data_IF_530289942972
#
_entry.id   IF_530289942972
#
_cell.length_a   1.000
_cell.length_b   1.000
_cell.length_c   1.000
_cell.angle_alpha   90.00
_cell.angle_beta   90.00
_cell.angle_gamma   90.00
#
_symmetry.space_group_name_H-M   'P 1'
#
loop_
_entity.id
_entity.type
_entity.pdbx_description
1 polymer ?
#
# COMPACT_ATOMS: atom_id res chain seq x y z
N UNK A 1 96.89 -26.69 3.25
CA UNK A 1 96.21 -26.29 4.64
C UNK A 1 94.78 -26.33 4.10
N UNK A 2 93.80 -27.14 4.90
CA UNK A 2 92.79 -27.86 4.62
C UNK A 2 91.40 -27.92 4.22
N UNK A 3 90.38 -27.72 3.71
CA UNK A 3 89.45 -27.09 3.02
C UNK A 3 88.49 -28.34 3.39
N UNK A 4 87.40 -27.59 4.26
CA UNK A 4 86.63 -28.98 4.23
C UNK A 4 85.43 -28.47 3.19
N UNK A 5 84.83 -29.84 2.31
CA UNK A 5 83.65 -29.91 2.21
C UNK A 5 82.39 -29.21 2.87
N UNK A 6 81.38 -28.88 2.58
CA UNK A 6 80.35 -28.37 2.82
C UNK A 6 79.15 -29.10 1.67
N UNK A 7 78.92 -29.85 2.20
CA UNK A 7 77.46 -30.81 1.80
C UNK A 7 75.98 -30.11 1.75
N UNK A 8 75.56 -29.49 0.77
CA UNK A 8 74.26 -28.81 1.10
C UNK A 8 73.01 -29.77 0.68
N UNK A 9 72.33 -30.51 2.08
CA UNK A 9 71.09 -31.27 2.10
C UNK A 9 70.01 -30.50 1.09
N UNK A 10 69.48 -30.78 -0.52
CA UNK A 10 68.41 -29.81 -0.83
C UNK A 10 67.19 -30.66 -0.04
N UNK A 11 66.62 -30.22 0.86
CA UNK A 11 65.32 -30.15 1.20
C UNK A 11 63.97 -30.04 0.62
N UNK A 12 63.55 -31.11 -0.20
CA UNK A 12 62.72 -30.99 -1.56
C UNK A 12 61.42 -31.28 -0.95
N UNK A 13 60.85 -30.25 -0.18
CA UNK A 13 59.34 -29.55 0.44
C UNK A 13 58.37 -30.11 -0.42
N UNK A 14 57.31 -30.91 -0.52
CA UNK A 14 56.63 -31.44 -1.09
C UNK A 14 55.62 -30.86 -0.78
N UNK A 15 55.07 -29.47 -1.63
CA UNK A 15 53.77 -28.61 -1.13
C UNK A 15 52.36 -29.82 -1.60
N UNK A 16 51.79 -30.24 -0.40
CA UNK A 16 50.35 -30.61 -0.60
C UNK A 16 49.41 -30.29 -0.73
N UNK A 17 48.86 -29.63 -1.59
CA UNK A 17 47.61 -29.01 -1.93
C UNK A 17 46.29 -29.56 -1.95
N UNK A 18 45.70 -29.42 -0.53
CA UNK A 18 45.09 -30.30 -0.22
C UNK A 18 43.52 -29.71 -1.09
N UNK A 19 43.33 -30.16 -1.88
CA UNK A 19 42.08 -29.49 -2.64
C UNK A 19 40.87 -29.56 -1.52
N UNK A 20 40.15 -28.50 -1.45
CA UNK A 20 38.80 -28.37 -0.53
C UNK A 20 38.10 -28.57 -1.58
N UNK A 21 37.03 -29.47 -1.17
CA UNK A 21 35.57 -29.91 -1.94
C UNK A 21 35.32 -28.34 -2.09
N UNK A 22 34.67 -27.66 -3.15
CA UNK A 22 33.39 -26.82 -3.13
C UNK A 22 32.18 -27.29 -2.99
N UNK A 23 32.07 -26.68 -1.64
CA UNK A 23 30.58 -27.52 -1.15
C UNK A 23 29.64 -26.50 -2.15
N UNK A 24 28.66 -27.80 -2.79
CA UNK A 24 27.53 -27.21 -3.56
C UNK A 24 26.58 -27.19 -2.59
N UNK A 25 26.36 -24.73 -2.68
CA UNK A 25 25.49 -24.14 -2.22
C UNK A 25 24.55 -24.73 -2.93
N UNK A 26 23.37 -25.17 -2.16
CA UNK A 26 22.41 -25.90 -2.29
C UNK A 26 21.66 -24.24 -2.76
N UNK A 27 20.43 -24.51 -3.87
CA UNK A 27 19.82 -23.39 -3.77
C UNK A 27 18.69 -23.34 -2.89
N UNK A 28 19.25 -21.87 -2.03
CA UNK A 28 18.45 -21.92 -0.71
C UNK A 28 16.59 -22.15 -0.98
N UNK A 29 16.19 -23.01 -0.96
CA UNK A 29 14.16 -22.99 -0.89
C UNK A 29 13.72 -21.86 -0.60
N UNK A 30 13.30 -20.90 -1.50
CA UNK A 30 12.32 -20.20 -1.24
C UNK A 30 11.14 -21.11 -0.65
N UNK A 31 11.57 -20.59 0.89
CA UNK A 31 10.67 -21.16 1.93
C UNK A 31 9.47 -19.90 1.56
N UNK A 32 8.40 -20.46 1.03
CA UNK A 32 6.90 -20.10 1.26
C UNK A 32 6.78 -18.92 2.22
N UNK A 33 7.07 -17.81 2.99
CA UNK A 33 6.87 -16.47 3.39
C UNK A 33 6.40 -15.71 2.56
N UNK A 34 6.68 -15.60 1.05
CA UNK A 34 6.19 -14.79 0.01
C UNK A 34 4.77 -14.40 0.16
N UNK A 35 4.09 -15.54 0.20
CA UNK A 35 2.26 -16.03 0.17
C UNK A 35 1.53 -15.17 1.13
N UNK A 36 1.94 -15.23 2.24
CA UNK A 36 1.38 -13.98 3.15
C UNK A 36 1.16 -13.06 2.90
N UNK A 37 2.26 -11.93 2.12
CA UNK A 37 2.22 -10.70 2.48
C UNK A 37 1.26 -9.82 1.50
N UNK A 38 0.36 -9.06 1.31
CA UNK A 38 -0.96 -8.47 0.90
C UNK A 38 -0.26 -7.88 0.15
N UNK A 39 -0.20 -7.57 -1.41
CA UNK A 39 0.36 -6.63 -2.32
C UNK A 39 -0.89 -5.77 -2.58
N UNK A 40 -0.82 -4.51 -3.05
CA UNK A 40 -1.19 -3.61 -3.46
C UNK A 40 -1.29 -2.96 -4.89
N UNK A 41 -1.63 -2.93 -6.15
CA UNK A 41 -1.31 -2.15 -7.07
C UNK A 41 -1.84 -0.60 -6.67
N UNK A 42 -0.90 0.40 -7.41
CA UNK A 42 -1.27 1.77 -7.16
C UNK A 42 -1.53 2.66 -8.54
N UNK A 43 -2.32 3.17 -8.17
CA UNK A 43 -3.21 4.24 -9.47
C UNK A 43 -3.09 5.76 -8.96
N UNK A 44 -3.44 6.28 -9.95
CA UNK A 44 -3.96 7.85 -10.04
C UNK A 44 -5.11 7.73 -10.18
N UNK A 45 -5.48 8.43 -8.96
CA UNK A 45 -6.92 9.30 -8.55
C UNK A 45 -7.32 10.65 -8.79
N UNK A 46 -7.97 11.32 -9.07
CA UNK A 46 -8.95 13.20 -8.99
C UNK A 46 -9.79 13.17 -8.50
N UNK A 47 -10.07 14.03 -7.57
CA UNK A 47 -11.54 14.11 -6.95
C UNK A 47 -11.50 15.77 -7.50
N UNK A 48 -12.74 15.49 -8.34
CA UNK A 48 -13.38 16.84 -8.99
C UNK A 48 -14.22 17.79 -7.69
N UNK A 49 -14.67 18.50 -8.00
CA UNK A 49 -15.82 19.56 -7.41
C UNK A 49 -16.05 20.70 -7.21
N UNK A 50 -16.68 22.01 -7.39
CA UNK A 50 -17.42 23.17 -7.49
C UNK A 50 -16.76 23.92 -5.97
N UNK A 51 -15.79 24.47 -6.55
CA UNK A 51 -15.14 25.51 -5.37
C UNK A 51 -16.35 26.47 -4.78
N UNK A 52 -16.30 27.14 -3.17
CA UNK A 52 -16.75 28.01 -2.86
C UNK A 52 -16.96 29.28 -3.36
N UNK A 53 -16.39 29.81 -4.08
CA UNK A 53 -16.09 30.80 -5.31
C UNK A 53 -17.00 30.65 -6.60
N UNK A 54 -17.55 29.18 -6.54
CA UNK A 54 -17.91 28.56 -8.02
C UNK A 54 -17.05 28.03 -9.14
N UNK A 55 -15.86 28.43 -8.58
CA UNK A 55 -14.53 27.55 -9.70
C UNK A 55 -14.26 26.45 -9.63
N UNK A 56 -13.73 25.36 -10.80
CA UNK A 56 -13.32 24.18 -10.67
C UNK A 56 -12.70 23.73 -9.76
N UNK A 57 -12.13 22.85 -8.53
CA UNK A 57 -11.12 22.23 -7.86
C UNK A 57 -11.28 20.68 -8.40
N UNK A 58 -9.89 20.47 -8.45
CA UNK A 58 -9.28 18.65 -8.52
C UNK A 58 -7.83 18.99 -8.14
N UNK A 59 -7.97 17.53 -6.91
CA UNK A 59 -7.25 17.08 -6.24
C UNK A 59 -6.42 16.11 -6.60
N UNK A 60 -5.28 15.71 -7.13
CA UNK A 60 -5.23 14.12 -7.43
C UNK A 60 -4.00 13.66 -6.25
N UNK A 61 -4.38 12.13 -6.12
CA UNK A 61 -4.28 11.33 -5.25
C UNK A 61 -3.30 9.97 -5.95
N UNK A 62 -2.27 9.39 -4.85
CA UNK A 62 -1.88 8.47 -5.50
C UNK A 62 -2.65 7.71 -4.41
N UNK A 63 -3.18 6.08 -4.96
CA UNK A 63 -4.12 5.39 -4.08
C UNK A 63 -3.49 3.58 -4.50
N UNK A 64 -3.97 3.26 -3.40
CA UNK A 64 -3.34 1.63 -3.33
C UNK A 64 -5.19 1.19 -3.73
N UNK A 65 -4.48 0.13 -4.86
CA UNK A 65 -6.32 -0.28 -4.98
C UNK A 65 -6.24 -1.80 -4.07
N UNK A 66 -7.62 -1.38 -3.51
CA UNK A 66 -8.09 -2.55 -2.35
C UNK A 66 -9.10 -3.55 -3.06
N UNK A 67 -9.43 -4.37 -4.42
CA UNK A 67 -9.99 -4.75 -5.33
C UNK A 67 -10.24 -6.12 -5.00
N UNK A 68 -9.65 -7.04 -4.28
CA UNK A 68 -9.96 -8.28 -3.78
C UNK A 68 -10.37 -8.39 -2.04
N UNK A 69 -11.35 -9.52 -1.98
CA UNK A 69 -11.71 -9.58 -0.68
C UNK A 69 -10.40 -9.46 0.74
N UNK A 70 -9.31 -10.25 0.35
CA UNK A 70 -8.08 -10.02 1.02
C UNK A 70 -8.00 -9.01 1.43
N UNK A 71 -7.83 -7.94 -0.28
CA UNK A 71 -7.42 -6.46 0.17
C UNK A 71 -7.96 -5.80 1.22
N UNK A 72 -9.07 -5.84 0.42
CA UNK A 72 -10.38 -5.39 1.65
C UNK A 72 -10.10 -5.69 3.13
N UNK A 73 -10.07 -6.58 3.66
CA UNK A 73 -10.16 -7.11 4.57
C UNK A 73 -8.63 -6.36 5.68
N UNK A 74 -7.63 -6.21 4.91
CA UNK A 74 -6.15 -6.17 5.34
C UNK A 74 -6.74 -4.00 5.13
N UNK A 75 -6.68 -3.68 4.46
CA UNK A 75 -6.85 -2.03 4.14
C UNK A 75 -5.75 -1.61 4.99
N UNK A 76 -4.87 -0.67 5.43
CA UNK A 76 -4.48 0.63 5.76
C UNK A 76 -4.14 -0.21 7.13
N UNK A 77 -4.21 -1.15 7.77
CA UNK A 77 -4.09 -1.84 8.90
C UNK A 77 -2.59 -1.77 9.27
N UNK A 78 -1.86 -1.37 10.34
CA UNK A 78 -0.18 -1.65 10.76
C UNK A 78 0.41 -0.46 9.78
N UNK A 79 -0.16 0.58 8.95
CA UNK A 79 0.52 1.62 8.59
C UNK A 79 0.53 2.64 10.18
N UNK A 80 2.57 3.05 10.07
CA UNK A 80 2.56 4.06 11.28
C UNK A 80 1.94 5.69 10.52
N UNK A 81 2.23 5.64 9.18
CA UNK A 81 1.63 7.19 8.43
C UNK A 81 1.08 6.93 7.65
N UNK A 82 0.63 8.21 6.60
CA UNK A 82 0.01 7.81 5.49
C UNK A 82 0.31 9.68 5.23
N UNK A 83 0.77 9.57 3.76
CA UNK A 83 1.43 10.99 3.06
C UNK A 83 -0.34 11.55 2.65
N UNK A 84 0.01 12.87 3.24
CA UNK A 84 -1.50 13.75 2.79
C UNK A 84 -2.10 13.33 1.15
N UNK A 85 -1.21 13.36 0.08
CA UNK A 85 -1.87 12.84 -1.28
C UNK A 85 -1.65 11.57 -1.85
N UNK A 86 -1.48 10.71 -0.69
CA UNK A 86 -1.60 9.01 -0.50
C UNK A 86 -2.98 8.71 -0.20
N UNK A 87 -3.46 7.84 -0.36
CA UNK A 87 -4.58 6.78 -0.06
C UNK A 87 -5.15 5.34 -0.61
N UNK A 88 -5.82 4.57 0.07
CA UNK A 88 -6.48 3.75 -0.18
C UNK A 88 -7.67 3.60 -1.16
N UNK A 89 -7.81 3.25 -2.32
CA UNK A 89 -9.08 3.07 -2.91
C UNK A 89 -9.95 1.46 -2.88
N UNK A 90 -11.07 1.57 -2.12
CA UNK A 90 -11.79 0.04 -2.06
C UNK A 90 -12.74 0.51 -2.85
N UNK A 91 -12.89 -1.08 -3.47
CA UNK A 91 -13.79 -0.63 -4.75
C UNK A 91 -14.21 -2.19 -4.96
N UNK A 92 -15.63 -2.25 -4.95
CA UNK A 92 -16.63 -3.46 -5.20
C UNK A 92 -17.53 -3.84 -6.12
N UNK A 93 -18.02 -4.63 -6.39
CA UNK A 93 -18.85 -5.55 -8.00
C UNK A 93 -20.25 -4.34 -7.86
N UNK A 94 -20.62 -4.31 -6.75
CA UNK A 94 -22.05 -3.96 -6.80
C UNK A 94 -22.11 -2.94 -5.73
N UNK A 95 -22.90 -1.79 -5.68
CA UNK A 95 -23.78 -1.27 -4.77
C UNK A 95 -24.13 -1.72 -3.47
N UNK A 96 -23.85 -1.47 -2.18
CA UNK A 96 -24.39 -1.89 -1.49
C UNK A 96 -23.86 -0.86 -0.04
N UNK A 97 -25.21 -1.25 0.87
CA UNK A 97 -24.68 -0.26 2.43
C UNK A 97 -23.27 -1.38 2.82
N UNK A 98 -22.06 -0.03 3.09
CA UNK A 98 -20.43 -0.68 3.14
C UNK A 98 -20.59 -0.40 4.42
N UNK A 99 -19.80 -1.28 5.12
CA UNK A 99 -19.03 -0.62 7.17
C UNK A 99 -17.69 -0.81 7.03
N UNK A 100 -17.23 0.27 7.33
CA UNK A 100 -15.68 0.59 7.65
C UNK A 100 -15.19 0.16 9.05
N UNK A 101 -14.33 0.06 9.50
CA UNK A 101 -13.52 0.01 10.91
C UNK A 101 -12.13 0.13 11.01
N UNK A 102 -11.96 0.99 11.91
CA UNK A 102 -10.50 1.20 12.06
C UNK A 102 -9.78 0.35 13.15
N UNK A 103 -10.01 -0.91 12.96
CA UNK A 103 -9.11 -2.06 13.55
C UNK A 103 -7.86 -2.15 12.76
N UNK A 104 -7.18 -2.14 14.21
CA UNK A 104 -5.47 -2.41 13.63
C UNK A 104 -4.89 -1.27 12.81
N UNK A 105 -5.75 0.10 12.86
CA UNK A 105 -5.11 0.50 11.96
C UNK A 105 -4.68 2.12 13.06
N UNK A 106 -3.45 2.96 12.96
CA UNK A 106 -2.40 3.64 13.85
C UNK A 106 -2.88 5.27 13.41
N UNK A 107 -3.27 5.38 12.17
CA UNK A 107 -3.45 6.34 11.93
C UNK A 107 -4.57 7.11 11.61
N UNK A 108 -5.46 8.22 12.09
CA UNK A 108 -6.79 8.72 11.91
C UNK A 108 -6.89 9.10 9.96
N UNK A 109 -8.22 8.69 10.01
CA UNK A 109 -8.38 8.22 8.30
C UNK A 109 -9.70 9.57 8.07
N UNK A 110 -9.54 9.60 6.67
CA UNK A 110 -10.93 10.39 6.01
C UNK A 110 -11.57 9.05 5.14
N UNK A 111 -12.97 9.10 5.59
CA UNK A 111 -13.72 8.04 4.87
C UNK A 111 -14.47 8.62 3.55
N UNK A 112 -13.91 8.70 2.40
CA UNK A 112 -15.30 9.23 1.82
C UNK A 112 -15.88 7.91 0.88
N UNK A 113 -16.89 7.99 1.16
CA UNK A 113 -18.08 6.68 0.51
C UNK A 113 -18.62 7.56 -0.61
N UNK A 114 -18.37 6.55 -1.65
CA UNK A 114 -19.09 7.19 -2.77
C UNK A 114 -19.88 5.69 -3.72
N UNK A 115 -20.70 6.69 -4.70
CA UNK A 115 -21.77 5.77 -5.57
C UNK A 115 -20.78 5.11 -6.59
N UNK A 116 -21.68 4.54 -7.25
CA UNK A 116 -21.43 3.55 -9.10
C UNK A 116 -20.55 5.05 -10.14
N UNK A 117 -21.44 5.87 -9.84
CA UNK A 117 -20.50 7.00 -10.77
C UNK A 117 -19.58 7.89 -10.48
N UNK A 118 -18.92 7.50 -8.85
CA UNK A 118 -17.83 7.96 -8.23
C UNK A 118 -18.12 9.43 -7.56
N UNK A 119 -19.44 9.93 -7.71
CA UNK A 119 -20.01 10.56 -6.65
C UNK A 119 -19.68 10.40 -4.99
N UNK A 120 -19.19 11.26 -4.50
CA UNK A 120 -19.26 11.30 -2.88
C UNK A 120 -20.19 11.65 -2.25
N UNK A 121 -21.04 10.22 -1.44
CA UNK A 121 -22.16 10.70 -0.76
C UNK A 121 -22.36 10.85 0.48
N UNK A 122 -21.23 10.40 1.28
CA UNK A 122 -20.96 10.80 2.48
C UNK A 122 -19.19 10.71 3.22
N UNK A 123 -18.84 11.56 3.96
CA UNK A 123 -17.88 11.58 4.62
C UNK A 123 -17.61 11.56 5.72
N UNK A 124 -16.99 9.98 6.56
CA UNK A 124 -16.84 10.14 7.66
C UNK A 124 -15.02 10.72 7.97
N UNK A 125 -15.20 11.92 9.00
CA UNK A 125 -13.62 12.68 8.87
C UNK A 125 -13.02 12.21 9.97
N UNK A 126 -12.00 12.40 9.87
CA UNK A 126 -10.83 11.80 11.25
C UNK A 126 -11.34 10.68 12.24
N UNK A 127 -11.68 9.84 11.44
CA UNK A 127 -12.15 8.04 12.15
C UNK A 127 -11.05 7.48 13.17
N UNK A 128 -11.50 7.28 14.17
CA UNK A 128 -10.80 7.41 15.20
C UNK A 128 -9.85 6.36 15.20
N UNK A 129 -8.42 6.27 15.27
CA UNK A 129 -7.71 4.90 15.45
C UNK A 129 -7.68 3.58 15.95
N UNK A 130 -7.73 2.77 16.32
CA UNK A 130 -8.04 1.34 16.61
C UNK A 130 -9.74 1.14 16.89
N UNK A 131 -10.33 1.89 16.44
CA UNK A 131 -11.82 1.96 16.63
C UNK A 131 -12.25 0.77 16.08
N UNK A 132 -13.34 -0.05 16.72
CA UNK A 132 -14.00 -1.41 16.34
C UNK A 132 -15.50 -1.24 16.03
N UNK A 133 -15.56 0.35 16.56
CA UNK A 133 -16.94 0.42 16.23
C UNK A 133 -17.31 0.71 14.23
N UNK A 134 -18.41 -0.01 14.05
CA UNK A 134 -18.52 0.24 12.56
C UNK A 134 -18.56 1.42 11.84
N UNK A 135 -18.31 2.34 10.87
CA UNK A 135 -18.46 3.34 10.48
C UNK A 135 -19.34 3.10 9.26
N UNK A 136 -20.51 3.29 9.19
CA UNK A 136 -21.46 3.25 7.95
C UNK A 136 -21.57 4.06 6.93
N UNK A 137 -21.24 3.66 5.40
CA UNK A 137 -21.66 4.74 4.36
C UNK A 137 -23.50 5.26 4.36
N UNK A 138 -24.19 5.33 5.22
CA UNK A 138 -25.29 5.76 5.61
C UNK A 138 -26.56 5.05 4.11
N UNK A 139 -26.06 4.99 2.67
CA UNK A 139 -26.74 4.21 1.97
C UNK A 139 -26.31 3.48 0.86
N UNK A 140 -26.62 2.94 0.09
CA UNK A 140 -25.91 2.26 -1.17
C UNK A 140 -24.26 2.92 -1.21
N UNK A 141 -23.34 2.28 -1.73
CA UNK A 141 -21.77 3.02 -2.04
C UNK A 141 -20.97 1.54 -3.19
N UNK A 142 -20.49 2.09 -4.22
CA UNK A 142 -19.95 1.36 -4.84
C UNK A 142 -18.34 1.28 -3.96
N UNK A 143 -17.83 2.07 -3.04
CA UNK A 143 -16.28 1.83 -2.79
C UNK A 143 -16.29 3.10 -1.60
N UNK A 144 -15.02 3.04 -0.99
CA UNK A 144 -14.70 3.72 -0.56
C UNK A 144 -13.10 4.41 -0.70
N UNK A 145 -13.25 5.62 -0.42
CA UNK A 145 -11.41 6.14 -0.68
C UNK A 145 -11.19 6.70 0.67
N UNK A 146 -10.05 6.19 1.59
CA UNK A 146 -9.39 6.50 2.15
C UNK A 146 -8.23 7.28 2.38
N UNK A 147 -8.61 8.42 3.12
CA UNK A 147 -7.34 9.27 2.59
C UNK A 147 -6.49 9.49 4.41
N UNK A 148 -5.43 10.50 4.67
CA UNK A 148 -5.28 10.63 5.94
C UNK A 148 -6.08 12.00 6.58
N UNK A 149 -6.32 11.56 7.96
CA UNK A 149 -7.45 12.38 8.61
C UNK A 149 -6.95 13.96 8.31
N UNK A 150 -8.98 14.38 8.28
CA UNK A 150 -8.38 15.75 8.10
C UNK A 150 -7.93 16.45 6.61
N UNK A 151 -7.30 15.55 5.62
CA UNK A 151 -7.41 15.83 4.05
C UNK A 151 -8.60 16.29 3.61
N UNK A 152 -9.74 15.68 3.70
CA UNK A 152 -10.68 16.09 3.13
C UNK A 152 -11.31 17.57 3.61
N UNK A 153 -11.06 18.14 5.11
CA UNK A 153 -11.27 19.38 5.56
C UNK A 153 -10.50 20.55 5.01
N UNK A 154 -9.21 19.86 4.86
CA UNK A 154 -8.16 20.96 4.88
C UNK A 154 -7.99 21.36 2.83
N UNK A 155 -8.89 20.62 2.43
CA UNK A 155 -8.95 20.53 0.80
C UNK A 155 -10.19 21.21 0.37
N UNK A 156 -11.04 21.55 1.35
CA UNK A 156 -12.32 21.43 1.22
C UNK A 156 -13.69 20.70 0.50
N UNK A 157 -13.21 19.44 0.59
CA UNK A 157 -13.71 18.51 -0.17
C UNK A 157 -15.31 17.42 0.53
N UNK A 158 -16.55 17.82 -0.14
CA UNK A 158 -17.57 17.31 0.39
C UNK A 158 -18.34 16.31 -0.09
N UNK A 159 -19.52 16.30 0.07
CA UNK A 159 -20.28 15.21 -0.31
C UNK A 159 -20.78 15.98 -1.01
N UNK A 160 -20.88 15.80 -2.85
CA UNK A 160 -21.15 15.96 -4.50
C UNK A 160 -19.92 16.29 -4.84
N UNK A 161 -19.08 15.97 -4.40
CA UNK A 161 -17.75 16.35 -5.24
C UNK A 161 -17.67 14.61 -6.23
N UNK A 162 -17.02 14.74 -6.82
CA UNK A 162 -16.66 13.39 -7.73
C UNK A 162 -15.40 12.95 -8.11
N UNK A 163 -15.02 11.51 -7.25
CA UNK A 163 -13.58 10.54 -7.62
C UNK A 163 -13.91 10.08 -9.23
N UNK A 164 -12.87 10.73 -9.55
CA UNK A 164 -12.83 10.52 -11.24
C UNK A 164 -11.38 9.04 -10.96
N UNK A 165 -11.38 8.20 -11.56
CA UNK A 165 -10.60 6.54 -11.72
C UNK A 165 -11.46 6.33 -12.66
N UNK A 166 -9.83 5.19 -14.11
CA UNK A 166 -10.56 4.08 -14.71
C UNK A 166 -10.90 3.20 -14.20
N UNK A 167 -11.32 3.05 -12.89
CA UNK A 167 -11.74 1.81 -12.80
C UNK A 167 -13.55 2.38 -12.57
N UNK A 168 -13.94 3.57 -12.56
CA UNK A 168 -14.76 4.32 -12.79
C UNK A 168 -15.63 4.70 -13.73
N UNK A 169 -16.99 5.03 -14.19
CA UNK A 169 -17.26 5.16 -14.91
C UNK A 169 -17.05 6.59 -15.19
N UNK A 170 -17.14 7.11 -16.45
CA UNK A 170 -16.35 8.58 -17.00
C UNK A 170 -17.76 9.46 -16.45
N UNK A 171 -16.82 10.63 -15.96
CA UNK A 171 -17.83 12.03 -15.54
C UNK A 171 -18.76 12.06 -17.02
N UNK A 172 -20.01 12.32 -16.84
CA UNK A 172 -21.62 12.13 -18.19
C UNK A 172 -20.54 13.56 -18.77
N UNK A 173 -20.56 14.08 -19.19
CA UNK A 173 -20.40 15.19 -20.33
C UNK A 173 -21.57 16.38 -20.02
#
# INVERSE_FOLDING_TARGET
MKCPLFLFLFFLSLLFVAAVPAAAQDPAEDTGEASDRVVFETSRLIISGGGIDGGAREYSFMVELALSTRQRAHGLMFRERLADDVGMLFLYDSEARRHMWMKNTMVPLDMLFFDKNGGITRIEHEARPYSKRPISSGGPAQGVLELAGGTARGLGIVAGDRILHPLLPPADK
#
